data_IF_516226889235
#
_entry.id   IF_516226889235
#
_cell.length_a   1.000
_cell.length_b   1.000
_cell.length_c   1.000
_cell.angle_alpha   90.00
_cell.angle_beta   90.00
_cell.angle_gamma   90.00
#
_symmetry.space_group_name_H-M   'P 1'
#
loop_
_entity.id
_entity.type
_entity.pdbx_description
1 polymer ?
#
# COMPACT_ATOMS: atom_id res chain seq x y z
N UNK A 1 4.62 -23.95 84.04
CA UNK A 1 3.10 -23.46 83.93
C UNK A 1 3.07 -24.07 82.19
N UNK A 2 1.82 -24.26 81.86
CA UNK A 2 1.57 -25.14 80.37
C UNK A 2 0.21 -24.33 80.04
N UNK A 3 1.00 -23.58 79.05
CA UNK A 3 -0.63 -23.10 78.21
C UNK A 3 -0.64 -23.00 76.53
N UNK A 4 -1.25 -24.30 76.32
CA UNK A 4 -1.49 -24.54 74.86
C UNK A 4 -2.37 -23.61 74.16
N UNK A 5 -2.40 -23.39 73.58
CA UNK A 5 -2.49 -22.39 72.03
C UNK A 5 -3.15 -23.46 71.00
N UNK A 6 -4.83 -23.28 71.08
CA UNK A 6 -5.47 -24.19 70.28
C UNK A 6 -5.51 -23.06 68.48
N UNK A 7 -5.38 -24.22 67.50
CA UNK A 7 -5.92 -23.67 66.20
C UNK A 7 -6.96 -22.99 66.17
N UNK A 8 -7.01 -22.40 65.41
CA UNK A 8 -8.47 -22.17 64.74
C UNK A 8 -8.44 -22.04 62.90
N UNK A 9 -9.01 -23.08 62.10
CA UNK A 9 -8.59 -23.75 61.03
C UNK A 9 -9.73 -22.69 60.43
N UNK A 10 -9.95 -22.05 59.51
CA UNK A 10 -11.27 -21.25 59.16
C UNK A 10 -11.20 -21.37 57.64
N UNK A 11 -11.96 -23.23 57.31
CA UNK A 11 -11.95 -23.51 56.01
C UNK A 11 -12.65 -22.37 54.93
N UNK A 12 -12.13 -21.28 54.10
CA UNK A 12 -13.00 -20.46 52.87
C UNK A 12 -13.10 -21.41 51.72
N UNK A 13 -14.39 -22.10 51.73
CA UNK A 13 -15.35 -22.58 51.13
C UNK A 13 -15.35 -21.47 49.59
N UNK A 14 -14.03 -21.43 48.86
CA UNK A 14 -13.64 -20.70 47.57
C UNK A 14 -15.01 -21.30 46.22
N UNK A 15 -15.85 -20.59 46.56
CA UNK A 15 -16.98 -21.02 45.01
C UNK A 15 -16.64 -20.09 43.91
N UNK A 16 -15.72 -20.94 43.05
CA UNK A 16 -15.78 -20.41 41.63
C UNK A 16 -17.08 -20.72 41.06
N UNK A 17 -17.37 -19.40 40.67
CA UNK A 17 -17.94 -19.37 39.27
C UNK A 17 -17.39 -19.60 38.32
N UNK A 18 -17.19 -20.39 37.25
CA UNK A 18 -16.81 -20.82 36.43
C UNK A 18 -18.16 -20.12 35.32
N UNK A 19 -17.77 -19.11 35.24
CA UNK A 19 -18.63 -18.15 34.12
C UNK A 19 -17.80 -18.92 32.48
N UNK A 20 -18.53 -19.64 31.97
CA UNK A 20 -17.57 -20.42 30.53
C UNK A 20 -18.61 -18.94 29.55
N UNK A 21 -17.63 -18.41 29.32
CA UNK A 21 -17.64 -17.48 28.12
C UNK A 21 -17.27 -17.97 27.07
N UNK A 22 -18.44 -18.64 26.71
CA UNK A 22 -18.16 -18.83 25.08
C UNK A 22 -18.07 -17.92 24.06
N UNK A 23 -16.81 -17.94 24.08
CA UNK A 23 -16.45 -16.72 22.60
C UNK A 23 -16.89 -17.73 21.54
N UNK A 24 -18.10 -17.08 21.07
CA UNK A 24 -18.99 -17.39 19.59
C UNK A 24 -17.54 -17.12 18.97
N UNK A 25 -16.51 -17.63 18.49
CA UNK A 25 -15.49 -17.57 17.52
C UNK A 25 -16.29 -16.76 15.78
N UNK A 26 -16.46 -15.16 16.21
CA UNK A 26 -17.50 -14.63 14.98
C UNK A 26 -16.26 -15.04 13.50
N UNK A 27 -16.42 -16.16 12.94
CA UNK A 27 -16.18 -15.95 11.78
C UNK A 27 -16.38 -14.51 10.78
N UNK A 28 -15.35 -14.38 9.96
CA UNK A 28 -15.64 -13.09 9.39
C UNK A 28 -16.42 -13.46 8.13
N UNK A 29 -17.74 -12.75 7.54
CA UNK A 29 -17.79 -13.01 6.60
C UNK A 29 -17.28 -13.75 5.05
N UNK A 30 -18.12 -14.59 4.46
CA UNK A 30 -17.34 -15.16 3.37
C UNK A 30 -17.82 -13.80 2.29
N UNK A 31 -17.22 -13.20 1.63
CA UNK A 31 -17.76 -11.68 0.97
C UNK A 31 -16.48 -11.80 -0.57
N UNK A 32 -16.59 -11.50 -1.60
CA UNK A 32 -15.76 -10.84 -2.80
C UNK A 32 -16.49 -9.20 -2.59
N UNK A 33 -15.03 -8.13 -2.82
CA UNK A 33 -15.45 -6.87 -2.98
C UNK A 33 -14.86 -6.40 -4.16
N UNK A 34 -15.54 -6.43 -5.65
CA UNK A 34 -14.81 -6.27 -6.78
C UNK A 34 -14.79 -4.12 -6.54
N UNK A 35 -13.40 -4.00 -7.17
CA UNK A 35 -12.98 -2.95 -6.89
C UNK A 35 -12.79 -2.37 -8.39
N UNK A 36 -13.52 -1.54 -8.46
CA UNK A 36 -13.47 -1.06 -10.35
C UNK A 36 -12.64 0.70 -10.52
N UNK A 37 -11.60 0.66 -10.55
CA UNK A 37 -10.91 1.91 -11.28
C UNK A 37 -10.20 1.86 -12.81
N UNK A 38 -10.17 2.91 -13.16
CA UNK A 38 -9.87 3.60 -14.49
C UNK A 38 -8.07 3.76 -14.29
N UNK A 39 -7.27 3.84 -15.45
CA UNK A 39 -6.06 4.76 -15.30
C UNK A 39 -6.02 6.09 -15.63
N UNK A 40 -7.55 6.41 -15.96
CA UNK A 40 -7.96 7.43 -16.43
C UNK A 40 -9.48 7.65 -16.59
N UNK A 41 -9.89 8.53 -15.94
CA UNK A 41 -11.60 8.77 -16.24
C UNK A 41 -11.62 9.83 -17.39
N UNK A 42 -10.81 10.47 -17.84
CA UNK A 42 -10.99 10.98 -19.16
C UNK A 42 -11.82 10.04 -19.94
N UNK A 43 -12.95 10.32 -20.45
CA UNK A 43 -13.88 9.72 -21.90
C UNK A 43 -14.24 8.77 -21.45
N UNK A 44 -14.55 8.46 -19.78
CA UNK A 44 -15.34 7.16 -19.21
C UNK A 44 -16.66 7.79 -18.78
N UNK A 45 -17.81 7.30 -19.50
CA UNK A 45 -19.19 8.09 -19.95
C UNK A 45 -20.10 7.02 -18.95
N UNK A 46 -20.11 5.51 -18.98
CA UNK A 46 -20.64 4.37 -18.24
C UNK A 46 -20.37 3.35 -17.97
N UNK A 47 -20.41 2.54 -16.86
CA UNK A 47 -19.49 1.32 -16.95
C UNK A 47 -20.86 0.48 -16.20
N UNK A 48 -20.69 -0.91 -16.50
CA UNK A 48 -21.93 -2.29 -15.48
C UNK A 48 -21.19 -3.22 -15.39
N UNK A 49 -21.48 -3.94 -14.32
CA UNK A 49 -20.75 -5.01 -14.17
C UNK A 49 -21.73 -6.13 -14.39
N UNK A 50 -21.49 -7.34 -14.77
CA UNK A 50 -22.19 -8.58 -14.70
C UNK A 50 -21.48 -9.66 -14.01
N UNK A 51 -22.48 -10.32 -12.98
CA UNK A 51 -22.07 -10.91 -12.03
C UNK A 51 -22.82 -12.38 -12.64
N UNK A 52 -21.84 -13.53 -13.06
CA UNK A 52 -22.56 -14.91 -13.20
C UNK A 52 -21.54 -15.72 -13.29
N UNK A 53 -22.39 -17.13 -13.79
CA UNK A 53 -21.01 -18.00 -14.13
C UNK A 53 -20.01 -17.61 -15.25
N UNK A 54 -18.66 -19.07 -16.03
CA UNK A 54 -18.44 -18.07 -16.89
C UNK A 54 -19.06 -18.82 -18.23
N UNK A 55 -20.02 -19.92 -18.32
CA UNK A 55 -20.79 -19.78 -19.65
C UNK A 55 -22.41 -19.27 -19.86
N UNK A 56 -22.18 -17.85 -18.84
CA UNK A 56 -23.57 -17.20 -18.26
C UNK A 56 -23.55 -16.01 -18.52
N UNK A 57 -22.19 -15.39 -18.06
CA UNK A 57 -22.19 -13.76 -17.50
C UNK A 57 -21.92 -13.15 -18.71
N UNK A 58 -22.22 -13.37 -20.10
CA UNK A 58 -22.13 -12.69 -21.58
C UNK A 58 -23.56 -12.45 -21.77
N UNK A 59 -24.51 -13.53 -21.47
CA UNK A 59 -25.92 -13.17 -21.51
C UNK A 59 -26.85 -12.69 -20.95
N UNK A 60 -26.42 -12.29 -19.31
CA UNK A 60 -26.74 -11.87 -18.31
C UNK A 60 -26.81 -10.14 -18.64
N UNK A 61 -28.02 -9.67 -17.72
CA UNK A 61 -27.95 -8.16 -17.69
C UNK A 61 -26.80 -7.70 -16.66
N UNK A 62 -26.90 -6.29 -16.69
CA UNK A 62 -26.11 -6.14 -15.75
C UNK A 62 -26.76 -5.98 -14.10
N UNK A 63 -25.89 -6.43 -13.54
CA UNK A 63 -26.01 -6.15 -12.03
C UNK A 63 -25.94 -5.31 -11.22
N UNK A 64 -24.93 -3.89 -11.94
CA UNK A 64 -24.96 -2.96 -11.17
C UNK A 64 -24.75 -1.87 -12.65
N UNK A 65 -24.80 -0.71 -12.48
CA UNK A 65 -24.18 0.54 -13.48
C UNK A 65 -24.23 1.52 -12.71
N UNK A 66 -23.07 2.42 -13.14
CA UNK A 66 -22.30 3.58 -12.49
C UNK A 66 -22.27 4.89 -13.78
N UNK A 67 -22.11 5.86 -13.65
CA UNK A 67 -21.78 7.09 -14.90
C UNK A 67 -20.83 7.80 -14.38
N UNK A 68 -20.50 8.02 -12.86
CA UNK A 68 -19.56 8.36 -12.31
C UNK A 68 -18.17 7.81 -12.05
N UNK A 69 -17.20 8.63 -12.75
CA UNK A 69 -15.64 8.11 -12.07
C UNK A 69 -14.78 9.05 -11.75
N UNK A 70 -14.41 8.75 -10.51
CA UNK A 70 -13.54 10.37 -9.58
C UNK A 70 -12.61 10.45 -10.33
N UNK A 71 -12.22 11.61 -11.04
CA UNK A 71 -10.96 11.88 -11.88
C UNK A 71 -9.62 11.88 -11.22
N UNK A 72 -9.61 11.96 -9.45
CA UNK A 72 -8.39 12.36 -8.37
C UNK A 72 -8.10 10.91 -7.85
N UNK A 73 -9.15 9.92 -8.53
CA UNK A 73 -8.34 8.75 -7.52
C UNK A 73 -8.61 7.05 -8.95
N UNK A 74 -9.18 7.82 -9.99
CA UNK A 74 -9.57 7.11 -10.73
C UNK A 74 -10.69 5.98 -10.67
N UNK A 75 -11.27 6.24 -9.33
CA UNK A 75 -11.90 5.28 -8.85
C UNK A 75 -13.84 5.78 -9.50
N UNK A 76 -13.95 4.13 -10.08
CA UNK A 76 -15.77 3.80 -10.90
C UNK A 76 -16.22 3.39 -9.65
N UNK A 77 -15.75 2.51 -8.79
CA UNK A 77 -16.81 2.20 -7.52
C UNK A 77 -16.39 0.28 -7.26
N UNK A 78 -17.15 0.24 -6.50
CA UNK A 78 -17.02 -1.20 -5.73
C UNK A 78 -18.88 -2.00 -5.31
N UNK A 79 -18.36 -3.17 -5.98
CA UNK A 79 -19.65 -4.30 -5.48
C UNK A 79 -19.00 -5.24 -4.92
N UNK A 80 -20.12 -5.75 -4.02
CA UNK A 80 -19.75 -6.66 -2.68
C UNK A 80 -20.89 -7.97 -3.14
N UNK A 81 -19.99 -8.86 -3.62
CA UNK A 81 -20.89 -10.04 -3.92
C UNK A 81 -20.62 -10.76 -2.76
N UNK A 82 -21.76 -12.00 -2.68
CA UNK A 82 -21.72 -12.84 -1.44
C UNK A 82 -22.22 -14.23 -2.01
N UNK A 83 -21.32 -15.23 -2.03
CA UNK A 83 -21.93 -16.73 -2.14
C UNK A 83 -23.32 -16.80 -1.94
N UNK A 84 -24.18 -17.49 -3.47
CA UNK A 84 -25.31 -17.59 -3.02
C UNK A 84 -25.93 -19.59 -3.09
N UNK A 85 -24.64 -20.31 -3.23
CA UNK A 85 -23.98 -21.60 -3.01
C UNK A 85 -23.05 -21.99 -1.84
N UNK A 86 -21.86 -22.73 -2.41
CA UNK A 86 -20.95 -22.83 -1.70
C UNK A 86 -20.19 -22.22 -1.24
N UNK A 87 -19.38 -21.96 0.32
CA UNK A 87 -18.62 -20.53 0.33
C UNK A 87 -16.99 -20.58 -0.33
N UNK A 88 -16.81 -21.56 -1.50
CA UNK A 88 -15.63 -21.61 -2.04
C UNK A 88 -16.29 -21.79 -3.02
N UNK A 89 -17.40 -21.57 -3.53
CA UNK A 89 -17.82 -21.59 -4.83
C UNK A 89 -17.12 -20.57 -5.89
N UNK A 90 -17.23 -20.90 -7.42
CA UNK A 90 -16.44 -20.38 -8.57
C UNK A 90 -17.56 -19.05 -8.68
N UNK A 91 -16.83 -17.71 -9.10
CA UNK A 91 -18.04 -16.36 -9.59
C UNK A 91 -16.81 -15.96 -10.84
N UNK A 92 -18.26 -15.81 -11.81
CA UNK A 92 -17.20 -14.93 -13.14
C UNK A 92 -18.16 -13.22 -12.77
N UNK A 93 -16.62 -12.44 -12.80
CA UNK A 93 -17.23 -11.24 -13.17
C UNK A 93 -16.55 -10.28 -14.61
N UNK A 94 -18.31 -9.96 -15.03
CA UNK A 94 -17.62 -9.19 -16.59
C UNK A 94 -17.66 -7.37 -15.85
N UNK A 95 -17.02 -6.99 -16.24
CA UNK A 95 -17.02 -5.34 -16.23
C UNK A 95 -16.94 -4.55 -17.33
N UNK A 96 -17.81 -3.84 -18.06
CA UNK A 96 -17.83 -3.55 -19.30
C UNK A 96 -17.90 -2.10 -19.11
N UNK A 97 -16.51 -0.75 -19.62
CA UNK A 97 -16.67 0.25 -19.50
C UNK A 97 -16.73 1.05 -20.84
N UNK A 98 -17.90 1.96 -21.10
CA UNK A 98 -18.13 2.89 -22.55
C UNK A 98 -17.20 4.25 -22.20
N UNK A 99 -16.54 4.02 -23.27
CA UNK A 99 -15.54 5.23 -23.54
C UNK A 99 -15.77 5.93 -25.07
N UNK A 100 -16.39 7.66 -24.16
CA UNK A 100 -17.19 8.44 -24.96
C UNK A 100 -18.66 7.92 -25.62
N UNK A 101 -18.98 6.51 -24.71
CA UNK A 101 -20.09 5.47 -25.65
C UNK A 101 -21.40 4.98 -23.82
N UNK A 102 -22.01 4.59 -23.98
CA UNK A 102 -22.83 3.98 -23.18
C UNK A 102 -22.40 2.71 -23.07
N UNK A 103 -22.13 2.55 -21.58
CA UNK A 103 -21.87 0.46 -21.87
C UNK A 103 -22.79 -0.19 -22.18
N UNK A 104 -24.01 0.09 -22.01
CA UNK A 104 -25.17 -0.17 -22.03
C UNK A 104 -25.43 -0.64 -23.78
N UNK A 105 -24.71 0.25 -24.52
CA UNK A 105 -24.68 0.30 -25.68
C UNK A 105 -22.96 -0.96 -26.85
N UNK A 106 -22.64 -1.32 -25.87
CA UNK A 106 -21.44 -2.11 -25.61
C UNK A 106 -22.17 -3.66 -25.44
N UNK A 107 -22.65 -4.11 -26.99
CA UNK A 107 -22.87 -5.52 -27.48
C UNK A 107 -22.10 -6.44 -28.03
N UNK A 108 -21.89 -7.49 -27.65
CA UNK A 108 -20.99 -8.27 -28.16
C UNK A 108 -21.48 -8.35 -29.84
N UNK A 109 -21.86 -8.81 -31.01
CA UNK A 109 -19.79 -8.42 -30.88
C UNK A 109 -18.92 -7.57 -31.09
N UNK A 110 -19.26 -6.03 -31.60
CA UNK A 110 -18.57 -5.30 -31.73
C UNK A 110 -17.67 -4.84 -30.89
N UNK A 111 -18.05 -4.53 -29.14
CA UNK A 111 -17.72 -4.00 -28.01
C UNK A 111 -17.14 -2.63 -28.40
N UNK A 112 -17.47 -2.09 -29.23
CA UNK A 112 -16.79 -0.72 -30.74
C UNK A 112 -17.15 0.59 -28.96
N UNK A 113 -15.80 1.44 -29.17
CA UNK A 113 -15.48 2.37 -28.44
C UNK A 113 -16.16 1.82 -26.56
N UNK A 114 -15.54 0.38 -26.04
CA UNK A 114 -15.41 0.13 -24.95
C UNK A 114 -14.69 -0.50 -24.50
N UNK A 115 -13.84 -0.64 -23.06
CA UNK A 115 -13.23 -1.70 -22.69
C UNK A 115 -13.92 -2.40 -21.90
N UNK A 116 -14.10 -4.09 -22.18
CA UNK A 116 -14.28 -5.51 -21.72
C UNK A 116 -13.23 -5.97 -20.74
N UNK A 117 -13.67 -6.15 -19.21
CA UNK A 117 -12.40 -6.94 -18.66
C UNK A 117 -12.92 -7.62 -18.27
N UNK A 118 -12.51 -9.04 -17.80
CA UNK A 118 -12.96 -9.83 -17.29
C UNK A 118 -12.27 -10.80 -15.62
N UNK A 119 -13.32 -11.43 -14.90
CA UNK A 119 -12.37 -11.72 -13.77
C UNK A 119 -13.08 -13.60 -14.11
N UNK A 120 -12.06 -14.38 -13.23
CA UNK A 120 -12.83 -15.52 -12.48
C UNK A 120 -12.19 -15.44 -11.39
N UNK A 121 -13.20 -15.28 -10.38
CA UNK A 121 -12.83 -15.41 -8.88
C UNK A 121 -13.04 -17.01 -8.35
N UNK A 122 -12.90 -16.87 -6.92
CA UNK A 122 -13.17 -18.02 -5.94
C UNK A 122 -13.49 -17.52 -4.91
N UNK A 123 -14.66 -17.71 -3.86
CA UNK A 123 -15.32 -17.41 -2.50
C UNK A 123 -13.82 -17.78 -1.97
N UNK A 124 -13.91 -17.38 -0.38
CA UNK A 124 -12.73 -18.06 0.65
C UNK A 124 -13.66 -18.13 1.65
N UNK A 125 -13.69 -19.25 2.02
CA UNK A 125 -14.68 -19.40 2.96
C UNK A 125 -14.15 -18.68 4.43
N UNK A 126 -14.93 -17.92 4.81
CA UNK A 126 -14.58 -16.95 6.24
C UNK A 126 -13.89 -15.96 6.15
N UNK A 127 -13.37 -15.38 4.43
CA UNK A 127 -12.81 -14.63 4.70
C UNK A 127 -13.56 -13.18 3.67
N UNK A 128 -13.20 -11.74 4.11
CA UNK A 128 -13.49 -10.82 2.27
C UNK A 128 -12.32 -10.72 1.82
N UNK A 129 -12.47 -10.95 0.61
CA UNK A 129 -11.52 -10.73 -0.59
C UNK A 129 -11.61 -9.56 -1.68
N UNK A 130 -10.86 -8.57 -1.56
CA UNK A 130 -10.73 -7.43 -2.46
C UNK A 130 -10.50 -7.51 -3.56
N UNK A 131 -11.15 -7.71 -4.72
CA UNK A 131 -10.72 -7.94 -5.97
C UNK A 131 -10.37 -6.24 -6.96
N UNK A 132 -9.41 -6.40 -7.11
CA UNK A 132 -9.15 -4.93 -7.92
C UNK A 132 -9.61 -5.14 -9.86
N UNK A 133 -10.37 -4.25 -10.30
CA UNK A 133 -10.18 -4.36 -11.81
C UNK A 133 -9.52 -2.90 -12.30
N UNK A 134 -8.98 -2.64 -12.86
CA UNK A 134 -8.60 -2.02 -13.46
C UNK A 134 -8.90 -1.91 -15.22
N UNK A 135 -9.60 -0.33 -15.45
CA UNK A 135 -9.98 -0.48 -17.06
C UNK A 135 -8.95 0.51 -17.81
N UNK A 136 -7.96 -0.39 -18.39
CA UNK A 136 -7.16 0.65 -19.15
C UNK A 136 -7.64 0.97 -20.74
N UNK A 137 -7.28 2.46 -20.92
CA UNK A 137 -7.92 2.96 -22.56
C UNK A 137 -6.99 2.08 -23.19
N UNK A 138 -6.00 1.75 -23.32
CA UNK A 138 -5.44 0.65 -24.48
C UNK A 138 -6.10 -0.61 -24.44
N UNK A 139 -6.92 -1.29 -23.94
CA UNK A 139 -7.97 -2.04 -24.01
C UNK A 139 -9.44 -1.82 -24.84
N UNK A 140 -9.57 -0.10 -25.29
CA UNK A 140 -11.07 -0.09 -25.85
C UNK A 140 -10.64 -0.48 -27.39
N UNK A 141 -11.80 -0.77 -28.16
CA UNK A 141 -12.11 -1.81 -29.35
C UNK A 141 -11.22 -3.19 -28.95
N UNK A 142 -10.77 -3.64 -28.14
CA UNK A 142 -10.19 -5.13 -27.96
C UNK A 142 -11.09 -6.28 -27.20
N UNK A 143 -11.84 -6.87 -28.28
CA UNK A 143 -12.20 -8.24 -27.76
C UNK A 143 -11.35 -9.47 -27.13
N UNK A 144 -11.32 -9.90 -25.85
CA UNK A 144 -11.07 -11.05 -25.71
C UNK A 144 -11.89 -12.64 -25.54
N UNK A 145 -11.30 -13.45 -26.42
CA UNK A 145 -12.24 -14.50 -26.29
C UNK A 145 -12.58 -15.25 -25.14
N UNK A 146 -13.27 -16.20 -25.22
CA UNK A 146 -13.71 -16.86 -23.55
C UNK A 146 -12.51 -17.02 -23.05
N UNK A 147 -12.47 -16.93 -21.35
CA UNK A 147 -11.32 -16.99 -20.70
C UNK A 147 -10.19 -15.77 -20.76
N UNK A 148 -10.60 -14.67 -21.79
CA UNK A 148 -9.29 -13.86 -21.58
C UNK A 148 -9.83 -12.65 -21.45
N UNK A 149 -9.30 -12.00 -20.64
CA UNK A 149 -9.34 -10.24 -20.79
C UNK A 149 -7.58 -9.69 -21.26
N UNK A 150 -8.46 -8.23 -21.66
CA UNK A 150 -7.41 -7.15 -21.87
C UNK A 150 -6.91 -6.56 -20.58
N UNK A 151 -5.34 -6.31 -21.25
CA UNK A 151 -4.24 -5.82 -20.04
C UNK A 151 -3.20 -5.02 -20.69
N UNK A 152 -3.29 -4.03 -21.02
CA UNK A 152 -2.03 -2.89 -22.02
C UNK A 152 -2.30 -3.68 -23.43
N UNK A 153 -3.09 -3.13 -24.05
CA UNK A 153 -3.74 -3.15 -25.14
C UNK A 153 -3.47 -4.83 -25.58
N UNK A 154 -3.33 -6.31 -24.72
CA UNK A 154 -3.07 -7.35 -25.27
C UNK A 154 -4.28 -8.55 -24.44
N UNK A 155 -4.82 -9.39 -24.76
CA UNK A 155 -5.09 -10.32 -24.37
C UNK A 155 -4.91 -11.23 -23.30
N UNK A 156 -5.09 -11.40 -22.40
CA UNK A 156 -4.40 -12.52 -21.38
C UNK A 156 -5.32 -13.18 -20.66
N UNK A 157 -4.88 -13.96 -19.62
CA UNK A 157 -6.13 -14.97 -18.96
C UNK A 157 -6.47 -14.44 -18.13
N UNK A 158 -8.30 -14.23 -17.53
CA UNK A 158 -9.01 -13.97 -16.91
C UNK A 158 -8.55 -14.22 -15.36
N UNK A 159 -7.77 -15.32 -15.42
CA UNK A 159 -7.32 -16.04 -14.24
C UNK A 159 -6.05 -14.92 -13.55
N UNK A 160 -5.04 -14.93 -14.27
CA UNK A 160 -4.12 -14.05 -14.27
C UNK A 160 -4.23 -12.53 -13.59
N UNK A 161 -4.99 -12.10 -14.32
CA UNK A 161 -5.15 -10.46 -14.58
C UNK A 161 -5.55 -9.56 -13.09
N UNK A 162 -5.17 -10.69 -11.97
CA UNK A 162 -5.39 -9.79 -10.68
C UNK A 162 -4.33 -10.73 -9.61
N UNK A 163 -3.37 -10.19 -9.35
CA UNK A 163 -2.82 -10.63 -7.85
C UNK A 163 -3.88 -10.76 -7.12
N UNK A 164 -4.57 -11.64 -6.48
CA UNK A 164 -5.20 -11.75 -5.32
C UNK A 164 -4.19 -10.96 -4.33
N UNK A 165 -4.58 -9.53 -3.67
CA UNK A 165 -3.68 -9.09 -2.93
C UNK A 165 -3.69 -9.82 -1.67
N UNK A 166 -2.67 -10.26 -0.96
CA UNK A 166 -2.12 -11.41 -0.26
C UNK A 166 -2.69 -11.40 0.75
N UNK A 167 -4.00 -12.51 0.67
CA UNK A 167 -4.83 -12.72 2.28
C UNK A 167 -4.39 -13.95 2.75
N UNK A 168 -2.67 -14.76 2.74
CA UNK A 168 -2.71 -16.11 2.38
C UNK A 168 -1.96 -16.62 4.06
N UNK A 169 -2.64 -16.87 5.09
CA UNK A 169 -1.79 -17.42 5.41
C UNK A 169 -2.64 -19.21 4.87
N UNK A 170 -1.82 -20.24 4.65
CA UNK A 170 -2.46 -21.41 4.57
C UNK A 170 -1.82 -22.41 5.29
N UNK A 171 -2.85 -22.79 6.09
CA UNK A 171 -2.60 -24.38 7.02
C UNK A 171 -2.24 -25.12 6.21
N UNK A 172 -1.39 -26.37 6.64
CA UNK A 172 -1.17 -27.43 5.88
C UNK A 172 -2.09 -28.63 5.41
N UNK A 173 -1.97 -29.36 4.52
CA UNK A 173 -2.18 -30.25 4.00
C UNK A 173 -2.16 -31.11 2.73
N UNK A 174 -1.30 -31.93 3.70
CA UNK A 174 -0.48 -32.94 2.53
C UNK A 174 -1.21 -33.77 1.16
N UNK A 175 -1.88 -33.07 0.47
CA UNK A 175 -1.80 -33.83 -1.18
C UNK A 175 -0.54 -34.86 -1.91
N UNK A 176 -0.89 -35.60 -2.49
CA UNK A 176 -0.01 -36.31 -3.45
C UNK A 176 0.88 -35.57 -4.26
N UNK A 177 1.99 -35.52 -4.11
CA UNK A 177 2.99 -34.59 -5.22
C UNK A 177 2.29 -35.03 -6.64
N UNK A 178 1.78 -33.78 -7.63
CA UNK A 178 1.83 -34.04 -8.67
C UNK A 178 2.83 -32.74 -9.00
N UNK A 179 3.59 -33.53 -10.11
CA UNK A 179 4.79 -32.78 -10.76
C UNK A 179 4.40 -31.68 -11.54
N UNK A 180 3.94 -30.89 -10.85
CA UNK A 180 3.56 -29.36 -11.81
C UNK A 180 4.59 -28.49 -12.55
N UNK A 181 4.52 -28.77 -13.53
CA UNK A 181 6.18 -27.73 -14.43
C UNK A 181 6.38 -26.31 -13.28
N UNK A 182 7.58 -26.41 -13.27
CA UNK A 182 8.53 -25.09 -12.83
C UNK A 182 8.05 -24.11 -13.01
N UNK A 183 7.08 -23.45 -12.72
CA UNK A 183 6.98 -22.43 -12.74
C UNK A 183 8.68 -21.64 -13.39
N UNK A 184 9.04 -21.16 -14.41
CA UNK A 184 10.36 -20.85 -15.36
C UNK A 184 10.73 -19.94 -14.07
N UNK A 185 11.83 -20.45 -13.91
CA UNK A 185 12.82 -19.40 -12.87
C UNK A 185 13.44 -18.46 -13.39
N UNK A 186 12.76 -17.10 -13.36
CA UNK A 186 13.08 -16.09 -13.83
C UNK A 186 14.35 -15.66 -14.32
N UNK A 187 15.25 -16.17 -15.81
CA UNK A 187 16.28 -16.10 -15.43
C UNK A 187 17.37 -14.71 -14.73
N UNK A 188 17.85 -14.87 -14.05
CA UNK A 188 18.34 -13.71 -13.94
C UNK A 188 19.12 -12.90 -14.56
N UNK A 189 19.01 -11.46 -14.48
CA UNK A 189 19.22 -10.55 -15.32
C UNK A 189 20.57 -10.11 -14.89
N UNK A 190 21.41 -10.53 -15.71
CA UNK A 190 22.37 -9.23 -15.72
C UNK A 190 22.90 -8.36 -15.37
N UNK A 191 23.34 -7.80 -14.04
CA UNK A 191 23.08 -6.05 -14.13
C UNK A 191 24.13 -5.22 -15.30
N UNK A 192 25.03 -5.68 -16.15
CA UNK A 192 26.33 -5.20 -17.15
C UNK A 192 24.95 -4.91 -18.08
N UNK A 193 24.25 -5.88 -18.58
CA UNK A 193 22.95 -5.46 -19.71
C UNK A 193 21.85 -4.69 -19.18
N UNK A 194 21.70 -3.85 -18.22
CA UNK A 194 20.48 -3.18 -17.93
C UNK A 194 20.97 -1.73 -17.09
N UNK A 195 21.92 -1.95 -16.76
CA UNK A 195 22.62 -0.59 -16.47
C UNK A 195 23.36 0.33 -16.67
N UNK A 196 22.68 1.25 -17.73
CA UNK A 196 22.89 2.08 -18.69
C UNK A 196 23.58 3.28 -17.94
N UNK A 197 22.92 3.59 -17.39
CA UNK A 197 23.28 5.23 -16.19
C UNK A 197 23.83 4.91 -15.47
N UNK A 198 24.73 4.04 -15.12
CA UNK A 198 25.99 3.51 -13.92
C UNK A 198 26.63 2.33 -13.80
N UNK A 199 27.60 2.28 -13.49
CA UNK A 199 28.46 1.26 -13.19
C UNK A 199 27.77 -0.03 -11.91
N UNK A 200 27.87 -1.07 -13.19
CA UNK A 200 27.62 -2.53 -12.13
C UNK A 200 28.47 -2.88 -10.92
N UNK A 201 28.44 -2.66 -9.80
CA UNK A 201 29.52 -2.98 -8.95
C UNK A 201 28.71 -4.02 -8.10
N UNK A 202 29.51 -5.47 -7.87
CA UNK A 202 28.87 -6.89 -7.45
C UNK A 202 27.25 -6.66 -7.61
N UNK A 203 26.99 -6.67 -9.21
CA UNK A 203 25.68 -7.22 -9.17
C UNK A 203 24.31 -6.24 -9.23
N UNK A 204 25.13 -4.87 -7.82
CA UNK A 204 24.55 -3.96 -8.01
C UNK A 204 24.72 -2.61 -9.15
N UNK A 205 23.40 -2.06 -9.92
CA UNK A 205 23.95 -0.12 -10.43
C UNK A 205 23.49 0.44 -10.08
N UNK A 206 25.36 0.99 -9.72
CA UNK A 206 25.47 2.26 -8.67
C UNK A 206 25.64 3.19 -10.16
N UNK A 207 24.43 4.55 -9.20
CA UNK A 207 24.29 5.24 -10.03
C UNK A 207 24.96 6.90 -9.34
N UNK A 208 26.24 7.07 -9.53
CA UNK A 208 26.63 8.20 -9.51
C UNK A 208 26.67 9.35 -10.21
N UNK A 209 25.70 10.56 -9.36
CA UNK A 209 25.28 11.51 -10.31
C UNK A 209 26.06 12.64 -10.12
N UNK A 210 26.26 13.50 -11.27
CA UNK A 210 26.20 14.74 -11.37
C UNK A 210 25.09 16.25 -11.60
N UNK A 211 25.73 17.33 -11.51
CA UNK A 211 24.41 18.40 -12.37
C UNK A 211 24.09 18.01 -13.85
N UNK A 212 25.31 17.54 -14.52
CA UNK A 212 25.19 17.10 -15.87
C UNK A 212 24.27 15.91 -16.27
N UNK A 213 25.16 14.58 -15.53
CA UNK A 213 24.31 13.13 -15.36
C UNK A 213 23.02 13.06 -15.49
N UNK A 214 22.40 13.55 -14.01
CA UNK A 214 20.99 13.14 -13.65
C UNK A 214 20.21 14.58 -14.26
N UNK A 215 20.65 15.52 -14.66
CA UNK A 215 19.49 16.83 -15.08
C UNK A 215 18.13 16.36 -14.96
N UNK A 216 16.98 15.10 -15.90
CA UNK A 216 16.55 14.74 -16.05
C UNK A 216 16.35 13.93 -14.84
N UNK A 217 17.25 13.31 -13.51
CA UNK A 217 16.69 12.39 -12.21
C UNK A 217 17.42 11.32 -12.76
N UNK A 218 17.52 10.10 -12.44
CA UNK A 218 17.56 8.81 -12.48
C UNK A 218 16.71 7.92 -12.43
N UNK A 219 16.75 6.62 -12.95
CA UNK A 219 15.86 5.76 -13.10
C UNK A 219 16.96 4.50 -13.24
N UNK A 220 16.41 3.74 -11.94
CA UNK A 220 17.02 2.03 -11.68
C UNK A 220 16.26 1.28 -12.51
N UNK A 221 17.18 0.38 -12.94
CA UNK A 221 16.90 -0.68 -14.14
C UNK A 221 15.93 -1.64 -13.14
N UNK A 222 15.23 -2.35 -14.12
CA UNK A 222 14.18 -3.25 -13.09
C UNK A 222 14.98 -4.87 -13.20
N UNK A 223 14.72 -5.76 -12.33
CA UNK A 223 15.17 -6.64 -11.84
C UNK A 223 16.72 -7.06 -10.84
N UNK A 224 17.22 -5.51 -10.90
CA UNK A 224 18.32 -5.54 -10.04
C UNK A 224 18.94 -4.57 -8.87
N UNK A 225 19.76 -4.81 -8.01
CA UNK A 225 19.67 -3.76 -6.68
C UNK A 225 20.24 -2.42 -7.72
N UNK A 226 19.84 -1.59 -7.20
CA UNK A 226 20.07 0.18 -7.36
C UNK A 226 20.72 0.90 -6.64
N UNK A 227 22.33 1.90 -6.48
CA UNK A 227 22.19 3.03 -5.87
C UNK A 227 22.24 4.24 -6.45
N UNK A 228 21.58 4.94 -6.12
CA UNK A 228 21.62 6.26 -6.59
C UNK A 228 22.19 7.46 -5.63
N UNK A 229 23.60 7.82 -5.97
CA UNK A 229 24.41 9.30 -4.94
C UNK A 229 24.07 10.56 -6.09
N UNK A 230 23.72 11.61 -4.89
CA UNK A 230 23.75 12.65 -5.53
C UNK A 230 24.29 13.37 -4.45
N UNK A 231 25.70 13.52 -4.42
CA UNK A 231 26.63 14.05 -3.85
C UNK A 231 26.84 15.55 -3.66
N UNK A 232 26.96 16.35 -5.15
CA UNK A 232 26.89 17.67 -5.00
C UNK A 232 25.78 18.37 -5.01
N UNK A 233 25.94 19.60 -4.57
CA UNK A 233 24.65 20.72 -4.07
C UNK A 233 23.81 20.45 -6.01
N UNK A 234 22.53 21.10 -6.02
CA UNK A 234 22.02 20.32 -7.14
C UNK A 234 21.85 19.76 -8.06
N UNK A 235 22.34 18.44 -7.86
CA UNK A 235 22.50 17.40 -8.53
C UNK A 235 21.12 16.45 -8.02
N UNK A 236 20.63 15.68 -9.34
CA UNK A 236 19.69 15.52 -9.31
C UNK A 236 18.53 15.82 -9.39
N UNK A 237 18.01 17.01 -9.92
CA UNK A 237 17.04 18.06 -9.91
C UNK A 237 15.88 17.71 -10.95
N UNK A 238 16.12 16.11 -11.26
CA UNK A 238 15.02 15.52 -11.90
C UNK A 238 14.41 14.15 -10.96
N UNK A 239 13.21 13.45 -10.93
CA UNK A 239 12.66 12.53 -10.09
C UNK A 239 13.58 11.20 -10.04
N UNK A 240 13.64 11.33 -8.82
CA UNK A 240 14.34 9.41 -8.85
C UNK A 240 13.68 8.38 -8.83
N UNK A 241 13.31 7.57 -9.57
CA UNK A 241 12.65 6.26 -9.87
C UNK A 241 12.94 4.99 -10.18
N UNK A 242 12.73 4.43 -9.20
CA UNK A 242 13.05 2.83 -8.55
C UNK A 242 11.51 1.99 -9.38
N UNK A 243 11.63 2.34 -10.42
CA UNK A 243 10.31 1.45 -10.53
C UNK A 243 11.21 -0.15 -11.34
N UNK A 244 10.42 -1.11 -10.65
CA UNK A 244 11.06 -2.56 -10.30
C UNK A 244 12.66 -3.42 -10.19
N UNK A 245 12.94 -1.88 -9.58
CA UNK A 245 14.64 -2.33 -9.59
C UNK A 245 14.22 -3.95 -8.14
N UNK A 246 15.13 -4.36 -7.38
CA UNK A 246 15.10 -5.62 -6.58
C UNK A 246 15.23 -5.31 -4.99
N UNK A 247 16.01 -3.89 -5.27
CA UNK A 247 16.32 -2.84 -3.97
C UNK A 247 16.35 -1.36 -4.29
N UNK A 248 16.40 -0.50 -3.11
CA UNK A 248 16.88 0.85 -3.82
C UNK A 248 17.38 1.50 -2.63
N UNK A 249 18.87 2.13 -2.73
CA UNK A 249 19.41 2.91 -1.91
C UNK A 249 19.51 4.44 -2.53
N UNK A 250 19.21 5.18 -2.33
CA UNK A 250 19.39 6.58 -2.72
C UNK A 250 19.79 7.87 -1.55
N UNK A 251 20.98 8.27 -2.18
CA UNK A 251 21.16 8.90 -1.23
C UNK A 251 22.03 10.34 -1.65
N UNK A 252 21.13 11.36 -1.13
CA UNK A 252 21.12 13.04 -1.50
C UNK A 252 22.02 13.62 -0.36
N UNK A 253 23.01 13.24 -0.52
CA UNK A 253 24.38 14.06 0.73
C UNK A 253 24.42 16.18 0.27
N UNK A 254 24.29 16.29 -1.06
CA UNK A 254 24.63 17.67 -1.40
C UNK A 254 23.06 18.14 -1.62
N UNK A 255 23.11 19.67 -0.93
CA UNK A 255 21.95 20.64 -0.66
C UNK A 255 21.39 20.90 -1.78
N UNK A 256 19.30 21.24 -1.87
CA UNK A 256 18.94 20.84 -2.62
C UNK A 256 19.13 19.41 -3.58
N UNK A 257 19.42 18.54 -3.68
CA UNK A 257 19.75 17.33 -4.30
C UNK A 257 17.80 16.60 -4.38
N UNK A 258 18.11 15.83 -5.12
CA UNK A 258 16.58 14.71 -5.28
C UNK A 258 15.27 15.50 -5.01
N UNK A 259 15.10 16.41 -6.22
CA UNK A 259 13.64 17.04 -5.82
C UNK A 259 12.35 16.12 -5.22
N UNK A 260 12.85 15.20 -6.01
CA UNK A 260 11.37 14.14 -5.47
C UNK A 260 12.16 12.60 -5.44
N UNK A 261 11.64 11.92 -4.80
CA UNK A 261 12.01 10.27 -5.00
C UNK A 261 10.65 9.91 -5.06
N UNK A 262 10.70 8.65 -6.04
CA UNK A 262 9.16 7.67 -6.39
C UNK A 262 10.06 6.04 -6.09
N UNK A 263 9.99 5.50 -4.80
CA UNK A 263 10.04 3.95 -4.71
C UNK A 263 8.76 3.46 -5.48
N UNK A 264 9.12 2.59 -6.31
CA UNK A 264 8.31 1.50 -6.73
C UNK A 264 8.96 0.19 -7.02
N UNK A 265 9.39 -0.28 -5.84
CA UNK A 265 10.15 -1.41 -5.96
C UNK A 265 9.59 -2.91 -5.00
N UNK A 266 9.81 -3.69 -5.67
CA UNK A 266 9.04 -5.00 -4.61
C UNK A 266 10.16 -5.54 -3.65
N UNK A 267 11.27 -4.83 -3.72
CA UNK A 267 12.06 -4.85 -2.11
C UNK A 267 12.09 -3.49 -1.51
N UNK A 268 13.10 -3.31 -0.59
CA UNK A 268 13.02 -2.28 0.48
C UNK A 268 13.81 -1.28 -0.09
N UNK A 269 13.14 0.20 -0.10
CA UNK A 269 13.78 1.65 -0.68
C UNK A 269 14.34 2.40 0.90
N UNK A 270 15.66 2.54 0.43
CA UNK A 270 16.37 3.36 1.77
C UNK A 270 16.57 4.60 1.10
N UNK A 271 15.91 5.72 1.92
CA UNK A 271 16.21 7.65 1.29
C UNK A 271 16.82 8.05 2.19
N UNK A 272 18.20 8.27 2.22
CA UNK A 272 18.88 8.79 2.67
C UNK A 272 18.94 10.89 2.42
N UNK A 273 18.21 11.66 3.32
CA UNK A 273 17.90 12.92 2.93
C UNK A 273 18.70 14.03 3.79
N UNK A 274 20.56 13.94 3.55
CA UNK A 274 21.62 14.57 4.55
C UNK A 274 21.85 15.95 3.62
N UNK A 275 21.60 16.70 2.98
CA UNK A 275 21.19 17.87 2.48
C UNK A 275 20.05 18.61 3.08
N UNK A 276 20.60 20.18 3.01
CA UNK A 276 19.22 20.99 3.45
C UNK A 276 18.23 21.21 2.11
N UNK A 277 17.13 21.15 2.22
CA UNK A 277 15.91 21.00 1.29
C UNK A 277 16.08 19.69 0.23
N UNK A 278 16.85 18.63 0.61
CA UNK A 278 17.16 17.16 0.10
C UNK A 278 15.88 17.02 -0.20
N UNK A 279 15.13 16.18 -1.25
CA UNK A 279 14.07 15.65 -0.83
C UNK A 279 12.32 16.36 -0.84
N UNK A 280 13.39 17.62 -1.74
CA UNK A 280 12.34 19.04 -1.75
C UNK A 280 10.95 19.00 -2.05
N UNK A 281 10.66 18.50 -3.03
CA UNK A 281 9.03 18.33 -3.35
C UNK A 281 8.52 16.59 -2.58
N UNK A 282 8.72 16.21 -2.11
CA UNK A 282 8.92 14.58 -0.78
C UNK A 282 9.08 13.42 -1.44
N UNK A 283 8.56 12.47 -0.81
CA UNK A 283 8.92 10.93 -1.10
C UNK A 283 8.03 10.10 -1.16
N UNK A 284 7.36 9.02 -2.43
CA UNK A 284 6.63 8.36 -2.39
C UNK A 284 7.38 7.09 -2.85
N UNK A 285 6.57 6.37 -2.07
CA UNK A 285 6.98 4.89 -1.51
C UNK A 285 5.56 3.72 -1.84
N UNK A 286 5.79 2.57 -2.66
CA UNK A 286 4.91 1.87 -2.94
C UNK A 286 5.20 0.39 -3.00
N UNK A 287 6.68 0.42 -2.61
CA UNK A 287 7.00 -1.03 -2.55
C UNK A 287 6.80 -1.80 -1.74
N UNK A 288 7.95 -2.67 -1.05
CA UNK A 288 7.83 -3.46 0.04
C UNK A 288 8.24 -3.36 1.27
N UNK A 289 8.95 -2.07 1.39
CA UNK A 289 9.52 -1.15 2.67
C UNK A 289 10.22 -0.17 2.34
N UNK A 290 10.04 0.91 3.04
CA UNK A 290 10.56 2.14 3.14
C UNK A 290 11.22 2.83 3.84
N UNK A 291 12.71 2.92 4.40
CA UNK A 291 12.95 3.88 5.44
C UNK A 291 13.49 5.14 4.72
N UNK A 292 12.85 6.17 5.51
CA UNK A 292 13.38 7.68 4.88
C UNK A 292 14.07 8.18 6.57
N UNK A 293 15.30 8.81 5.59
CA UNK A 293 15.90 9.55 7.05
C UNK A 293 16.50 10.92 6.87
N UNK A 294 15.93 12.12 7.56
CA UNK A 294 16.22 13.27 7.34
C UNK A 294 16.84 14.19 8.48
N UNK A 295 17.99 13.96 8.29
CA UNK A 295 19.05 14.15 9.29
C UNK A 295 20.05 16.00 9.48
N UNK A 296 19.37 16.75 8.31
CA UNK A 296 19.97 17.77 8.06
C UNK A 296 18.62 18.63 8.13
N UNK A 297 19.08 20.01 8.82
CA UNK A 297 17.79 21.22 8.85
C UNK A 297 16.97 21.57 7.46
N UNK A 298 15.58 21.56 7.59
CA UNK A 298 14.91 21.51 6.17
C UNK A 298 15.27 20.66 5.35
N UNK A 299 15.41 19.31 5.59
CA UNK A 299 15.47 18.30 4.51
C UNK A 299 14.18 17.35 4.72
N UNK A 300 13.84 16.86 3.30
CA UNK A 300 12.62 16.56 3.21
C UNK A 300 11.34 17.64 3.46
N UNK A 301 11.33 19.14 3.10
CA UNK A 301 10.06 19.96 3.41
C UNK A 301 8.86 19.26 2.49
N UNK A 302 8.84 18.62 1.64
CA UNK A 302 7.76 17.92 1.06
C UNK A 302 6.95 16.88 1.89
N UNK A 303 6.45 16.30 0.72
CA UNK A 303 5.07 15.42 1.58
C UNK A 303 6.14 13.70 1.65
N UNK A 304 5.88 13.46 2.68
CA UNK A 304 6.09 11.52 2.75
C UNK A 304 4.69 10.95 2.37
N UNK A 305 5.18 10.34 1.37
CA UNK A 305 3.43 9.42 1.03
C UNK A 305 4.06 7.58 0.80
N UNK A 306 4.40 7.03 2.40
CA UNK A 306 4.35 5.95 1.90
C UNK A 306 2.70 4.92 2.43
N UNK A 307 2.89 4.26 1.02
CA UNK A 307 2.19 2.92 1.06
C UNK A 307 2.86 1.99 0.81
N UNK A 308 3.56 1.06 1.46
CA UNK A 308 4.57 0.11 1.55
C UNK A 308 3.56 -0.40 1.66
N UNK A 309 3.97 -2.06 1.30
CA UNK A 309 3.35 -3.21 1.73
C UNK A 309 3.69 -3.27 3.50
N UNK A 310 4.70 -3.45 3.31
CA UNK A 310 5.15 -3.99 4.98
C UNK A 310 5.45 -3.09 5.67
N UNK A 311 6.75 -1.84 6.00
CA UNK A 311 6.97 -1.14 6.75
C UNK A 311 6.94 0.72 5.80
N UNK A 312 7.10 1.04 6.68
CA UNK A 312 7.27 2.54 6.66
C UNK A 312 8.20 3.15 7.65
N UNK A 313 9.22 3.59 8.04
CA UNK A 313 9.99 4.35 8.75
C UNK A 313 10.33 5.63 7.71
N UNK A 314 10.12 6.87 9.09
CA UNK A 314 10.31 7.68 8.98
C UNK A 314 11.35 8.50 9.98
N UNK A 315 12.54 8.85 9.85
CA UNK A 315 13.08 9.25 10.88
C UNK A 315 13.53 10.95 10.33
N UNK A 316 13.30 11.61 10.95
CA UNK A 316 13.13 13.07 10.51
C UNK A 316 13.84 14.22 12.34
N UNK A 317 15.24 14.18 11.69
CA UNK A 317 16.01 14.22 13.03
C UNK A 317 16.48 15.82 12.77
N UNK A 318 16.67 16.41 11.55
CA UNK A 318 17.05 17.60 11.37
C UNK A 318 15.74 18.75 11.90
N UNK A 319 16.09 19.76 12.14
CA UNK A 319 14.91 20.77 12.38
C UNK A 319 14.01 21.28 11.25
N UNK A 320 13.10 21.12 11.02
CA UNK A 320 11.95 21.32 10.47
C UNK A 320 12.16 20.21 9.15
N UNK A 321 12.78 19.57 9.58
CA UNK A 321 12.84 18.06 8.46
C UNK A 321 11.21 17.21 8.81
N UNK A 322 11.24 17.12 7.55
CA UNK A 322 9.39 16.53 7.31
C UNK A 322 8.59 17.41 7.24
N UNK A 323 8.83 18.60 6.98
CA UNK A 323 8.05 19.87 7.40
C UNK A 323 6.17 19.43 6.63
N UNK A 324 6.27 18.84 5.45
CA UNK A 324 5.47 18.40 4.96
C UNK A 324 4.31 17.21 5.51
N UNK A 325 3.70 16.91 5.23
CA UNK A 325 2.40 15.91 5.79
C UNK A 325 3.19 14.67 5.45
N UNK A 326 3.09 13.62 6.50
CA UNK A 326 3.55 12.72 7.12
C UNK A 326 2.38 11.83 6.53
N UNK A 327 2.04 11.25 5.69
CA UNK A 327 1.26 9.83 5.20
C UNK A 327 1.83 8.42 5.27
N UNK A 328 1.24 7.45 6.10
CA UNK A 328 2.04 5.94 6.19
C UNK A 328 1.01 5.41 6.06
N UNK A 329 0.61 4.25 5.20
CA UNK A 329 -0.29 3.40 5.27
C UNK A 329 0.29 1.41 4.87
N UNK A 330 1.31 1.69 5.66
CA UNK A 330 1.70 0.62 5.79
C UNK A 330 1.05 -0.87 6.22
N UNK A 331 1.63 -2.26 6.50
CA UNK A 331 1.33 -2.70 7.71
C UNK A 331 2.00 -2.46 8.93
N UNK A 332 3.07 -1.90 9.16
CA UNK A 332 3.79 -1.10 9.89
C UNK A 332 4.22 0.01 9.90
N UNK A 333 3.86 1.64 10.45
CA UNK A 333 4.47 2.54 10.57
C UNK A 333 5.29 3.24 11.91
N UNK A 334 6.51 3.47 11.62
CA UNK A 334 7.03 3.88 12.52
C UNK A 334 7.57 5.41 12.22
N UNK A 335 6.80 6.13 13.05
CA UNK A 335 7.47 8.03 12.20
C UNK A 335 8.03 8.79 13.63
N UNK A 336 9.57 8.78 14.23
CA UNK A 336 10.19 10.05 15.02
C UNK A 336 10.43 11.28 14.48
N UNK A 337 9.80 11.88 15.17
CA UNK A 337 9.68 13.46 14.91
C UNK A 337 10.52 13.94 15.98
N UNK A 338 12.01 14.09 15.70
CA UNK A 338 12.80 14.70 16.97
C UNK A 338 12.88 16.02 17.07
N UNK A 339 12.86 16.96 16.02
CA UNK A 339 13.15 17.97 16.16
C UNK A 339 12.41 18.97 16.07
N UNK A 340 12.44 20.63 15.72
CA UNK A 340 11.87 21.43 16.22
C UNK A 340 11.28 21.69 14.71
N UNK A 341 9.85 22.07 14.76
CA UNK A 341 9.41 22.14 13.74
C UNK A 341 9.32 20.94 12.69
N UNK A 342 9.61 19.80 13.03
CA UNK A 342 9.47 18.20 12.20
C UNK A 342 8.21 17.97 12.59
N UNK A 343 7.74 17.65 11.04
CA UNK A 343 6.48 17.11 11.25
C UNK A 343 5.25 17.66 10.77
N UNK A 344 5.39 19.29 10.55
CA UNK A 344 5.14 20.43 11.03
C UNK A 344 3.28 20.17 10.36
N UNK A 345 3.39 19.46 9.47
CA UNK A 345 2.47 19.80 7.87
C UNK A 345 1.20 18.22 9.24
N UNK A 346 1.76 17.70 10.14
CA UNK A 346 0.96 16.60 10.56
C UNK A 346 1.26 15.20 10.23
N UNK A 347 0.81 14.38 10.93
CA UNK A 347 0.98 12.56 11.00
C UNK A 347 -0.02 12.27 10.46
N UNK A 348 -0.75 11.36 9.92
CA UNK A 348 -1.35 10.54 9.20
C UNK A 348 -0.71 8.91 9.58
N UNK A 349 -1.03 8.01 10.00
CA UNK A 349 -0.53 6.30 10.14
C UNK A 349 -1.78 5.75 10.32
N UNK A 350 -2.60 5.02 9.00
CA UNK A 350 -3.12 4.21 8.59
C UNK A 350 -3.01 2.70 8.66
N UNK A 351 -2.34 2.18 9.53
CA UNK A 351 -1.80 0.67 9.44
C UNK A 351 -2.13 -0.36 10.47
N UNK A 352 -1.51 -1.10 10.76
CA UNK A 352 -2.25 -2.48 11.35
C UNK A 352 -1.49 -2.09 12.72
N UNK A 353 -0.32 -1.75 12.90
CA UNK A 353 0.24 -1.34 14.00
C UNK A 353 1.44 0.35 13.48
N UNK A 354 0.97 1.07 14.03
CA UNK A 354 1.61 2.31 14.14
C UNK A 354 2.52 2.97 15.37
N UNK A 355 3.60 3.63 15.59
CA UNK A 355 4.02 4.59 15.95
C UNK A 355 4.73 5.69 15.28
N UNK A 356 4.24 6.26 16.73
CA UNK A 356 4.39 7.96 15.80
C UNK A 356 5.03 9.19 17.11
N UNK A 357 6.23 9.18 17.04
CA UNK A 357 6.85 9.59 18.65
C UNK A 357 7.13 11.20 17.98
N UNK A 358 6.86 12.09 18.73
CA UNK A 358 7.15 13.64 18.85
C UNK A 358 7.84 14.33 19.78
N UNK A 359 8.67 14.20 19.74
CA UNK A 359 9.61 14.50 21.13
C UNK A 359 10.27 15.89 20.40
N UNK A 360 10.13 17.19 19.92
CA UNK A 360 11.46 18.20 20.25
C UNK A 360 10.24 19.50 21.00
N UNK A 361 10.92 20.68 21.32
CA UNK A 361 10.55 21.25 22.05
C UNK A 361 9.08 22.08 22.14
N UNK A 362 9.34 22.67 20.53
CA UNK A 362 8.51 23.49 20.14
C UNK A 362 7.87 23.33 18.49
N UNK A 363 6.80 23.21 18.23
CA UNK A 363 6.35 23.12 17.01
C UNK A 363 6.99 21.55 16.01
N UNK A 364 6.96 20.89 16.77
CA UNK A 364 7.07 19.57 16.24
C UNK A 364 5.72 19.02 16.29
N UNK A 365 5.56 18.41 15.13
CA UNK A 365 3.97 17.62 14.63
C UNK A 365 2.77 18.39 15.08
N UNK A 366 2.99 19.87 15.02
CA UNK A 366 2.20 21.37 15.19
C UNK A 366 0.94 20.99 14.39
N UNK A 367 0.79 20.22 13.16
CA UNK A 367 -0.93 19.96 12.25
C UNK A 367 -0.90 18.28 13.16
N UNK A 368 -2.16 17.92 12.57
CA UNK A 368 -2.83 16.70 13.31
C UNK A 368 -2.08 15.83 13.44
N UNK A 369 -1.94 14.82 14.41
CA UNK A 369 -1.71 13.53 14.27
C UNK A 369 -2.95 12.72 14.82
N UNK A 370 -2.67 11.65 13.23
CA UNK A 370 -4.29 10.78 13.09
C UNK A 370 -3.63 9.18 13.16
N UNK A 371 -4.08 9.04 13.76
CA UNK A 371 -3.74 7.14 14.13
C UNK A 371 -4.55 6.30 13.98
N UNK A 372 -5.05 5.43 12.88
CA UNK A 372 -5.94 4.60 12.38
C UNK A 372 -5.65 3.34 11.71
N UNK A 373 -6.33 2.49 12.83
CA UNK A 373 -5.80 1.13 12.23
C UNK A 373 -6.11 -0.07 13.85
N UNK A 374 -5.33 -0.58 13.57
CA UNK A 374 -5.31 -2.19 14.23
C UNK A 374 -4.69 -1.60 15.85
N UNK A 375 -3.16 -0.80 15.62
CA UNK A 375 -2.84 -0.62 17.28
C UNK A 375 -2.12 0.93 16.64
N UNK A 376 -2.34 2.17 17.83
CA UNK A 376 -1.25 2.95 17.58
C UNK A 376 -0.68 3.22 19.21
N UNK A 377 0.49 3.50 19.22
CA UNK A 377 1.39 3.85 20.41
C UNK A 377 2.10 5.38 19.72
N UNK A 378 1.34 6.20 20.61
CA UNK A 378 1.72 7.89 20.23
C UNK A 378 2.22 8.16 21.65
N UNK A 379 3.56 9.02 21.43
CA UNK A 379 4.01 9.77 22.27
C UNK A 379 4.06 10.87 22.12
N UNK A 380 3.83 12.17 22.63
CA UNK A 380 3.90 13.50 22.71
C UNK A 380 4.98 13.72 23.68
N UNK A 381 6.28 14.54 23.56
CA UNK A 381 6.72 14.97 24.81
C UNK A 381 6.60 16.85 24.96
N UNK A 382 6.78 17.30 25.96
CA UNK A 382 6.86 18.75 26.06
C UNK A 382 5.39 18.97 25.51
N UNK A 383 5.38 20.38 24.34
CA UNK A 383 4.71 21.14 23.54
C UNK A 383 4.65 20.43 22.66
N UNK A 384 5.09 18.96 22.53
CA UNK A 384 5.18 18.66 20.33
C UNK A 384 3.43 18.46 20.14
N UNK A 385 2.93 18.46 20.96
CA UNK A 385 1.31 17.95 19.95
C UNK A 385 0.53 19.18 20.60
N UNK A 386 0.37 20.37 20.06
CA UNK A 386 -0.23 21.71 20.56
C UNK A 386 -2.00 21.71 19.63
N UNK A 387 -2.03 20.81 19.05
CA UNK A 387 -3.57 21.07 17.67
C UNK A 387 -4.39 19.42 18.78
N UNK A 388 -4.15 18.50 18.07
CA UNK A 388 -4.88 17.12 18.39
C UNK A 388 -3.80 15.62 18.17
N UNK A 389 -4.47 15.14 19.08
CA UNK A 389 -3.63 13.82 18.74
C UNK A 389 -4.96 12.87 18.73
N UNK A 390 -5.53 12.29 17.16
CA UNK A 390 -6.84 11.27 17.19
C UNK A 390 -6.03 9.94 17.25
N UNK A 391 -6.61 9.21 17.87
CA UNK A 391 -6.40 8.05 17.57
C UNK A 391 -7.98 7.37 17.38
N UNK A 392 -8.56 6.61 16.11
CA UNK A 392 -9.27 5.86 15.96
C UNK A 392 -8.23 4.50 15.69
N UNK A 393 -8.08 3.92 16.27
CA UNK A 393 -7.43 2.49 16.35
C UNK A 393 -7.79 1.73 17.30
N UNK A 394 -8.21 0.04 16.81
CA UNK A 394 -8.50 -0.85 18.06
C UNK A 394 -7.67 -0.68 19.75
N UNK A 395 -6.81 -0.40 19.35
CA UNK A 395 -6.21 0.09 20.56
C UNK A 395 -4.68 0.93 20.57
N UNK A 396 -5.54 1.98 21.56
CA UNK A 396 -4.79 3.43 21.53
C UNK A 396 -3.96 3.27 22.79
N UNK A 397 -2.47 3.53 22.49
CA UNK A 397 -1.42 4.20 23.61
C UNK A 397 -1.42 4.97 23.40
N UNK A 398 -1.85 6.54 24.19
CA UNK A 398 -1.37 7.87 23.20
C UNK A 398 -0.14 8.58 24.74
N UNK A 399 0.54 7.77 25.52
CA UNK A 399 1.08 7.99 26.29
C UNK A 399 1.07 9.09 27.41
N UNK A 400 -0.49 9.13 27.68
CA UNK A 400 -1.38 9.50 28.43
C UNK A 400 -1.71 11.29 28.04
N UNK A 401 -1.89 11.38 26.93
CA UNK A 401 -2.48 12.39 26.45
C UNK A 401 -3.82 12.20 26.05
N UNK A 402 -4.88 13.38 25.51
CA UNK A 402 -6.33 13.60 25.42
C UNK A 402 -6.55 12.46 24.48
N UNK A 403 -6.91 11.38 24.08
CA UNK A 403 -7.66 11.11 22.68
C UNK A 403 -8.60 11.50 22.21
N UNK A 404 -8.73 12.30 21.24
CA UNK A 404 -10.39 12.48 20.79
C UNK A 404 -10.31 12.81 19.70
N UNK A 405 -10.95 12.60 18.58
CA UNK A 405 -11.15 13.07 17.04
C UNK A 405 -11.99 13.77 17.18
N UNK A 406 -11.64 14.80 16.56
CA UNK A 406 -12.77 16.12 16.35
C UNK A 406 -13.93 15.16 15.44
#
# INVERSE_FOLDING_TARGET
MRARSTAGLVAAVSLTLAAGVWAADCTQPTELIVRVRATSCEDVTSTTITVGTRTSVDERPPSASRTACDPSSGEIGSLVLVPSGAEDGEVYVRVVTGIRVSAETCTAPAFAGCVVAKRSLRYVRGQSVIVEVTIDPQCRDVQCGPGGTCSGGRCVSDEDGGALVDGGARDGSDGPADSGLDADAAVPVKCEDVCDAGTCVSGRCEITCTAAKCAQGATCPAGVPCKVSCLANDSCPGTIRCVGATSCDIRCTGDRTCEKVECDTPGPCNVECNGNTSCGTGVVCRGASCDLTCDRNDSCPGTFDCKATGRCKADCDGDRACEGLVTCAAATCDIQCKRNGTCKGGVRADAGTSTVRCAGDRMTCEGDVQCVGGSCAGGCMGMACMNSFCCDAGTCDAGGLRVGCP
#
